data_IF_858149146095
#
_entry.id   IF_858149146095
#
_cell.length_a   1.000
_cell.length_b   1.000
_cell.length_c   1.000
_cell.angle_alpha   90.00
_cell.angle_beta   90.00
_cell.angle_gamma   90.00
#
_symmetry.space_group_name_H-M   'P 1'
#
loop_
_entity.id
_entity.type
_entity.pdbx_description
1 polymer ?
#
# COMPACT_ATOMS: atom_id res chain seq x y z
N UNK A 1 -7.21 -4.95 -0.64
CA UNK A 1 -6.87 -4.35 -1.54
C UNK A 1 -6.89 -3.38 -2.08
N UNK A 2 -8.35 -2.62 -2.00
CA UNK A 2 -9.04 -1.31 -2.07
C UNK A 2 -8.61 -0.43 -0.77
N UNK A 3 -8.57 -0.04 0.39
CA UNK A 3 -7.93 0.28 0.90
C UNK A 3 -6.25 0.53 0.73
N UNK A 4 -5.83 -0.23 0.26
CA UNK A 4 -4.39 -0.39 -0.04
C UNK A 4 -3.66 0.84 -1.24
N UNK A 5 -4.71 0.21 -2.39
CA UNK A 5 -4.89 1.53 -3.21
C UNK A 5 -5.33 2.94 -2.80
N UNK A 6 -6.41 2.76 -2.21
CA UNK A 6 -6.79 4.02 -1.66
C UNK A 6 -5.40 5.08 -0.62
N UNK A 7 -4.75 4.09 -0.22
CA UNK A 7 -3.20 5.04 0.40
C UNK A 7 -2.55 5.11 -1.11
N UNK A 8 -2.09 4.39 -2.14
CA UNK A 8 -1.48 4.77 -2.77
C UNK A 8 -2.05 6.00 -3.82
N UNK A 9 -3.68 5.99 -3.92
CA UNK A 9 -4.05 7.29 -4.93
C UNK A 9 -3.58 8.77 -4.27
N UNK A 10 -4.16 8.88 -2.47
CA UNK A 10 -3.56 10.01 -1.71
C UNK A 10 -1.97 9.75 -1.61
N UNK A 11 -1.16 9.26 -2.22
CA UNK A 11 0.71 9.50 -2.16
C UNK A 11 0.40 9.77 -3.47
N UNK A 12 -0.07 9.64 -4.37
CA UNK A 12 0.15 10.10 -5.70
C UNK A 12 -0.36 11.22 -6.16
N UNK A 13 -2.02 11.47 -5.59
CA UNK A 13 -2.02 13.05 -5.37
C UNK A 13 -1.84 14.11 -5.21
N UNK A 14 -1.48 13.93 -3.80
CA UNK A 14 -0.81 14.71 -2.55
C UNK A 14 0.66 14.90 -2.33
N UNK A 15 1.70 14.18 -3.12
CA UNK A 15 2.91 14.06 -3.23
C UNK A 15 3.54 15.53 -3.75
N UNK A 16 3.27 16.00 -5.09
CA UNK A 16 3.88 16.78 -6.04
C UNK A 16 3.22 18.14 -5.21
N UNK A 17 2.36 18.18 -4.24
CA UNK A 17 2.26 19.04 -3.55
C UNK A 17 3.12 19.30 -2.31
N UNK A 18 3.37 18.37 -1.77
CA UNK A 18 3.93 17.70 0.02
C UNK A 18 5.40 18.09 -0.58
N UNK A 19 6.03 17.52 -1.31
CA UNK A 19 7.18 17.15 -1.94
C UNK A 19 7.80 18.50 -3.16
N UNK A 20 6.88 19.04 -3.38
CA UNK A 20 7.55 20.07 -4.48
C UNK A 20 6.94 21.59 -4.19
N UNK A 21 6.12 21.70 -3.75
CA UNK A 21 5.72 23.18 -2.89
C UNK A 21 6.15 23.17 -1.70
N UNK A 22 6.15 22.49 -0.53
CA UNK A 22 5.77 22.52 1.10
C UNK A 22 7.45 22.27 1.38
N UNK A 23 7.93 21.24 0.59
CA UNK A 23 9.64 20.84 0.54
C UNK A 23 10.51 21.35 0.09
N UNK A 24 9.95 22.36 -1.24
CA UNK A 24 10.78 22.57 -2.38
C UNK A 24 11.50 22.14 -3.16
N UNK A 25 11.04 20.99 -3.14
CA UNK A 25 12.15 19.62 -4.20
C UNK A 25 11.88 20.10 -5.72
N UNK A 26 13.23 21.05 -7.11
CA UNK A 26 12.78 20.60 -8.01
C UNK A 26 11.64 19.30 -8.65
N UNK A 27 11.06 19.49 -9.48
CA UNK A 27 10.54 18.20 -10.50
C UNK A 27 11.24 17.34 -11.02
N UNK A 28 12.54 17.57 -10.98
CA UNK A 28 13.53 16.52 -11.20
C UNK A 28 13.66 15.50 -10.20
N UNK A 29 13.91 16.14 -9.21
CA UNK A 29 14.61 15.65 -7.59
C UNK A 29 13.16 14.72 -7.16
N UNK A 30 11.94 15.55 -7.39
CA UNK A 30 10.41 14.58 -7.26
C UNK A 30 10.42 13.36 -8.23
N UNK A 31 10.64 13.72 -9.39
CA UNK A 31 10.94 12.38 -10.04
C UNK A 31 11.73 11.67 -10.07
N UNK A 32 12.69 11.28 -8.81
CA UNK A 32 13.87 10.69 -8.66
C UNK A 32 13.14 10.21 -7.37
N UNK A 33 12.44 10.49 -6.62
CA UNK A 33 11.99 10.38 -5.36
C UNK A 33 10.75 9.16 -6.27
N UNK A 34 9.96 9.59 -6.92
CA UNK A 34 8.58 9.19 -7.22
C UNK A 34 8.76 7.67 -8.39
N UNK A 35 10.48 7.50 -9.04
CA UNK A 35 10.79 6.66 -9.54
C UNK A 35 11.49 5.66 -8.59
N UNK A 36 12.06 6.08 -7.40
CA UNK A 36 12.65 5.29 -6.65
C UNK A 36 11.17 4.21 -5.66
N UNK A 37 9.99 5.38 -5.53
CA UNK A 37 9.03 4.33 -5.02
C UNK A 37 8.53 3.12 -5.92
N UNK A 38 8.46 3.53 -7.04
CA UNK A 38 8.12 2.58 -8.28
C UNK A 38 9.54 1.35 -8.26
N UNK A 39 10.34 1.56 -8.75
CA UNK A 39 11.30 0.36 -8.24
C UNK A 39 11.01 -0.39 -7.21
N UNK A 40 10.89 0.36 -5.67
CA UNK A 40 10.67 -0.37 -4.56
C UNK A 40 9.36 -1.12 -4.74
N UNK A 41 8.23 -0.83 -5.74
CA UNK A 41 7.30 -1.89 -6.27
C UNK A 41 7.89 -2.80 -6.52
N UNK A 42 8.19 -3.01 -8.10
CA UNK A 42 8.63 -3.93 -8.61
C UNK A 42 9.54 -5.17 -7.61
N UNK A 43 10.65 -4.55 -6.95
CA UNK A 43 11.33 -5.25 -6.37
C UNK A 43 10.34 -5.98 -5.00
N UNK A 44 9.45 -5.49 -4.43
CA UNK A 44 8.97 -6.00 -2.90
C UNK A 44 7.63 -7.06 -3.97
N UNK A 45 7.08 -6.74 -5.29
CA UNK A 45 6.58 -7.99 -6.22
C UNK A 45 6.90 -8.99 -6.18
N UNK A 46 8.72 -8.90 -6.87
CA UNK A 46 9.31 -10.13 -7.19
C UNK A 46 9.75 -10.63 -5.67
N UNK A 47 9.92 -10.24 -4.73
CA UNK A 47 9.91 -10.86 -3.04
C UNK A 47 8.85 -11.49 -3.09
N UNK A 48 8.05 -10.90 -3.48
CA UNK A 48 6.80 -11.88 -2.89
C UNK A 48 6.72 -13.27 -3.46
N UNK A 49 6.85 -12.93 -5.03
CA UNK A 49 6.52 -14.21 -6.02
C UNK A 49 7.99 -15.28 -5.23
N UNK A 50 8.82 -14.86 -4.58
CA UNK A 50 9.81 -15.68 -4.34
C UNK A 50 9.70 -16.21 -3.43
N UNK A 51 8.94 -15.74 -2.12
CA UNK A 51 8.67 -15.53 -0.83
C UNK A 51 7.46 -16.79 -0.70
N UNK A 52 6.61 -16.25 -1.49
CA UNK A 52 5.09 -17.29 -1.92
C UNK A 52 5.28 -18.80 -1.68
N UNK A 53 6.08 -19.24 -2.25
CA UNK A 53 6.21 -20.66 -2.21
C UNK A 53 7.03 -21.21 -1.34
N UNK A 54 7.83 -20.27 -0.18
CA UNK A 54 8.32 -20.67 0.47
C UNK A 54 7.26 -20.74 2.27
N UNK A 55 7.02 -19.65 1.86
CA UNK A 55 6.15 -19.64 3.49
C UNK A 55 4.26 -19.42 3.16
N UNK A 56 3.98 -19.64 1.70
CA UNK A 56 2.40 -19.25 1.32
C UNK A 56 2.18 -17.96 1.28
N UNK A 57 1.25 -17.74 0.24
CA UNK A 57 0.42 -16.38 0.10
C UNK A 57 -0.38 -15.44 1.33
N UNK A 58 -0.72 -16.59 2.16
CA UNK A 58 -1.53 -16.06 3.04
C UNK A 58 -0.26 -15.22 4.03
N UNK A 59 0.89 -15.84 4.46
CA UNK A 59 1.71 -15.23 5.59
C UNK A 59 2.46 -14.02 4.79
N UNK A 60 2.93 -14.21 3.84
CA UNK A 60 3.60 -13.35 2.72
C UNK A 60 2.59 -12.19 2.62
N UNK A 61 0.88 -12.47 2.38
CA UNK A 61 0.11 -10.94 2.63
C UNK A 61 0.07 -10.26 4.03
N UNK A 62 0.20 -11.13 5.16
CA UNK A 62 0.07 -11.23 6.69
C UNK A 62 1.58 -9.85 6.61
N UNK A 63 2.56 -10.75 6.30
CA UNK A 63 4.35 -9.76 6.53
C UNK A 63 4.34 -8.42 5.69
N UNK A 64 3.64 -8.22 4.54
CA UNK A 64 3.33 -7.12 3.77
C UNK A 64 2.29 -5.92 4.27
N UNK A 65 1.44 -6.67 4.69
CA UNK A 65 0.72 -5.52 5.78
C UNK A 65 0.89 -5.05 6.76
N UNK A 66 1.91 -5.88 7.35
CA UNK A 66 2.34 -5.69 8.98
C UNK A 66 3.57 -4.64 8.50
N UNK A 67 4.24 -5.07 7.59
CA UNK A 67 5.21 -4.05 7.04
C UNK A 67 4.56 -2.36 6.78
N UNK A 68 3.54 -2.84 5.99
CA UNK A 68 2.89 -1.42 5.21
C UNK A 68 2.20 -0.44 6.57
N UNK A 69 1.95 -1.03 7.58
CA UNK A 69 1.02 -0.55 8.59
C UNK A 69 2.25 0.19 9.65
N UNK A 70 3.02 -0.86 9.83
CA UNK A 70 4.52 -0.04 10.43
C UNK A 70 5.30 1.15 9.78
N UNK A 71 5.37 1.18 8.60
CA UNK A 71 6.35 1.58 7.98
C UNK A 71 4.98 3.29 7.63
N UNK A 72 3.68 3.29 7.55
CA UNK A 72 2.92 4.39 7.49
C UNK A 72 3.01 4.75 8.27
N UNK A 73 3.05 4.28 9.76
CA UNK A 73 2.96 4.94 11.36
C UNK A 73 3.99 5.90 11.62
N UNK A 74 5.43 5.30 11.38
CA UNK A 74 6.89 5.52 11.05
C UNK A 74 6.61 6.97 10.23
N UNK A 75 6.17 6.77 8.86
CA UNK A 75 5.88 8.13 8.19
C UNK A 75 5.09 9.40 8.59
N UNK A 76 3.37 8.73 9.57
CA UNK A 76 2.58 9.81 10.10
C UNK A 76 3.78 10.20 11.33
N UNK A 77 4.62 9.27 11.97
CA UNK A 77 4.82 9.94 13.04
C UNK A 77 6.56 10.88 12.61
N UNK A 78 7.26 10.58 11.41
CA UNK A 78 7.77 11.38 10.76
C UNK A 78 6.72 12.91 10.89
N UNK A 79 5.83 12.98 10.13
CA UNK A 79 5.08 14.03 9.83
C UNK A 79 4.71 14.92 11.17
N UNK A 80 4.32 14.04 12.09
CA UNK A 80 4.10 14.65 13.27
C UNK A 80 5.40 15.34 13.93
N UNK A 81 6.44 14.71 13.88
CA UNK A 81 7.41 15.08 14.66
C UNK A 81 8.00 16.17 13.76
N UNK A 82 7.56 16.69 12.40
CA UNK A 82 8.32 17.48 12.09
C UNK A 82 9.84 17.08 11.37
N UNK A 83 9.87 15.68 11.16
CA UNK A 83 11.46 15.09 10.63
C UNK A 83 12.08 15.67 9.32
N UNK A 84 13.68 15.86 9.73
CA UNK A 84 13.72 15.62 7.81
C UNK A 84 13.27 15.25 7.29
N UNK A 85 13.70 15.57 5.95
CA UNK A 85 12.89 15.05 4.81
C UNK A 85 13.16 13.64 4.02
N UNK A 86 14.78 13.52 4.75
CA UNK A 86 15.14 12.20 4.49
C UNK A 86 14.49 11.14 4.59
N UNK A 87 14.25 10.99 6.10
CA UNK A 87 13.85 10.20 7.12
C UNK A 87 12.17 10.09 6.98
N UNK A 88 11.61 11.13 6.30
CA UNK A 88 9.98 10.95 5.37
C UNK A 88 10.69 10.11 4.30
N UNK A 89 11.19 10.35 3.91
CA UNK A 89 11.36 9.91 2.11
C UNK A 89 11.86 8.37 2.37
N UNK A 90 12.73 8.06 3.49
CA UNK A 90 12.55 6.58 3.89
C UNK A 90 11.67 6.16 4.09
N UNK A 91 10.75 6.31 5.40
CA UNK A 91 9.47 6.05 5.87
C UNK A 91 8.54 5.52 4.64
N UNK A 92 8.28 7.02 3.70
CA UNK A 92 7.00 6.92 2.58
C UNK A 92 7.71 5.72 1.25
N UNK A 93 8.70 5.47 1.12
CA UNK A 93 9.82 4.19 0.54
C UNK A 93 9.20 3.23 0.91
N UNK A 94 9.14 2.66 2.17
CA UNK A 94 8.68 1.26 2.57
C UNK A 94 7.21 1.08 2.55
N UNK A 95 7.02 2.11 2.98
CA UNK A 95 5.23 2.64 2.61
C UNK A 95 4.69 1.82 1.52
N UNK A 96 5.38 2.80 0.14
CA UNK A 96 4.59 2.77 -0.87
C UNK A 96 5.43 1.06 -1.45
N UNK A 97 6.75 0.86 -1.76
CA UNK A 97 7.00 -0.68 -1.92
C UNK A 97 6.09 -1.74 -0.88
N UNK A 98 5.89 -1.81 -0.20
CA UNK A 98 4.65 -2.63 0.34
C UNK A 98 3.34 -3.02 -0.53
N UNK A 99 3.17 -2.12 -0.87
CA UNK A 99 1.98 -2.30 -2.07
C UNK A 99 2.11 -3.09 -2.95
N UNK A 100 3.57 -3.22 -3.18
CA UNK A 100 3.92 -4.27 -4.15
C UNK A 100 3.78 -5.82 -3.77
N UNK A 101 4.10 -6.32 -2.78
CA UNK A 101 3.54 -7.60 -1.93
C UNK A 101 2.11 -7.61 -1.60
N UNK A 102 1.71 -6.76 -1.44
CA UNK A 102 -0.12 -6.92 -0.87
C UNK A 102 -0.74 -6.83 -2.64
N UNK A 103 -0.26 -6.09 -3.27
CA UNK A 103 -1.20 -6.26 -5.08
C UNK A 103 -1.10 -7.39 -5.38
N UNK A 104 0.06 -8.14 -5.08
CA UNK A 104 0.24 -9.26 -5.83
C UNK A 104 -0.36 -10.85 -4.83
N UNK A 105 -0.40 -10.55 -3.91
CA UNK A 105 -0.37 -11.71 -2.85
C UNK A 105 -2.00 -11.46 -2.49
N UNK A 106 -2.75 -10.25 -2.28
CA UNK A 106 -4.06 -10.37 -1.90
C UNK A 106 -5.39 -10.35 -3.03
N UNK A 107 -4.60 -10.16 -4.26
CA UNK A 107 -5.34 -10.12 -5.73
C UNK A 107 -4.99 -11.73 -5.75
N UNK A 108 -4.24 -12.18 -5.70
CA UNK A 108 -3.87 -13.87 -5.50
C UNK A 108 -4.76 -14.70 -5.09
N UNK A 109 -4.54 -14.91 -3.85
CA UNK A 109 -5.89 -15.24 -2.87
C UNK A 109 -7.09 -15.15 -2.93
N UNK A 110 -7.58 -13.70 -3.82
CA UNK A 110 -9.10 -13.27 -3.74
C UNK A 110 -9.21 -14.42 -4.94
N UNK A 111 -8.77 -14.16 -5.94
CA UNK A 111 -8.92 -15.14 -7.36
C UNK A 111 -9.05 -16.65 -7.18
N UNK A 112 -8.19 -17.15 -6.48
CA UNK A 112 -8.39 -18.34 -6.32
C UNK A 112 -9.39 -18.96 -4.79
N UNK A 113 -9.86 -18.36 -4.11
CA UNK A 113 -11.39 -18.67 -3.58
C UNK A 113 -12.22 -18.50 -4.60
N UNK A 114 -12.42 -18.21 -5.69
CA UNK A 114 -13.44 -18.12 -6.35
C UNK A 114 -13.54 -19.33 -7.70
N UNK A 115 -12.50 -19.76 -7.54
CA UNK A 115 -12.39 -20.90 -8.66
C UNK A 115 -12.67 -20.25 -9.84
N UNK A 116 -14.15 -21.22 -10.26
CA UNK A 116 -14.62 -20.63 -11.76
C UNK A 116 -15.08 -19.23 -11.98
N UNK A 117 -15.06 -18.41 -10.61
CA UNK A 117 -15.61 -17.17 -10.68
C UNK A 117 -14.64 -16.05 -11.04
N UNK A 118 -13.03 -16.39 -10.93
CA UNK A 118 -12.17 -15.52 -10.99
C UNK A 118 -12.16 -14.37 -11.27
N UNK A 119 -12.80 -14.49 -12.74
CA UNK A 119 -12.39 -13.17 -13.75
C UNK A 119 -13.76 -12.25 -13.02
N UNK A 120 -14.94 -13.00 -12.46
CA UNK A 120 -15.67 -11.75 -11.59
C UNK A 120 -14.73 -11.23 -10.64
N UNK A 121 -14.00 -12.25 -9.70
CA UNK A 121 -13.62 -11.86 -8.79
C UNK A 121 -12.58 -10.59 -9.14
N UNK A 122 -11.66 -10.85 -9.75
CA UNK A 122 -11.01 -9.29 -10.36
C UNK A 122 -11.48 -8.22 -10.88
N UNK A 123 -12.92 -8.48 -11.13
CA UNK A 123 -13.92 -7.37 -11.69
C UNK A 123 -13.76 -6.28 -10.18
N UNK A 124 -14.24 -7.29 -9.29
CA UNK A 124 -14.69 -6.70 -8.06
C UNK A 124 -13.49 -6.00 -7.46
N UNK A 125 -12.41 -6.93 -7.39
CA UNK A 125 -11.23 -5.98 -7.12
C UNK A 125 -11.13 -5.24 -7.80
N UNK A 126 -10.88 -4.95 -8.96
CA UNK A 126 -10.36 -3.39 -9.80
C UNK A 126 -11.44 -2.45 -9.19
N UNK A 127 -12.76 -2.81 -9.22
CA UNK A 127 -14.30 -1.49 -9.31
C UNK A 127 -13.39 -1.13 -7.81
N UNK A 128 -13.46 -2.20 -6.57
CA UNK A 128 -13.48 -1.46 -5.07
C UNK A 128 -12.06 -0.60 -5.28
N UNK A 129 -10.73 -0.88 -6.18
CA UNK A 129 -9.58 -0.85 -5.79
C UNK A 129 -9.72 1.18 -6.29
N UNK A 130 -10.45 1.36 -7.19
CA UNK A 130 -10.45 2.18 -8.09
C UNK A 130 -11.76 3.82 -7.37
N UNK A 131 -12.63 2.77 -7.04
CA UNK A 131 -13.66 3.10 -6.39
C UNK A 131 -13.26 4.10 -5.24
N UNK A 132 -12.46 3.31 -4.28
CA UNK A 132 -12.22 3.39 -3.23
C UNK A 132 -11.02 4.68 -3.35
N UNK A 133 -10.02 3.95 -4.21
CA UNK A 133 -8.87 5.23 -4.56
C UNK A 133 -9.65 6.67 -5.11
N UNK A 134 -10.42 6.61 -6.11
CA UNK A 134 -10.88 8.05 -5.99
C UNK A 134 -11.36 8.73 -5.00
N UNK A 135 -12.12 7.96 -4.39
CA UNK A 135 -12.76 8.93 -3.29
C UNK A 135 -11.63 9.76 -1.81
N UNK A 136 -10.08 8.49 -1.83
CA UNK A 136 -9.31 8.94 -0.96
C UNK A 136 -8.76 9.98 -1.43
N UNK A 137 -8.28 10.48 -2.54
CA UNK A 137 -7.82 12.09 -3.43
C UNK A 137 -8.16 13.46 -2.94
N UNK A 138 -9.88 13.40 -2.96
CA UNK A 138 -10.27 14.57 -2.08
C UNK A 138 -10.33 14.60 -0.60
N UNK A 139 -10.33 13.56 0.32
CA UNK A 139 -9.73 13.34 1.42
C UNK A 139 -8.35 13.82 1.51
N UNK A 140 -7.51 13.90 1.27
CA UNK A 140 -6.38 14.52 1.65
C UNK A 140 -6.28 15.99 1.27
N UNK A 141 -6.92 16.61 0.81
CA UNK A 141 -7.12 17.90 0.55
C UNK A 141 -8.19 18.83 1.50
N UNK A 142 -8.95 17.76 2.21
CA UNK A 142 -9.91 18.39 3.10
C UNK A 142 -8.68 18.94 4.27
N UNK A 143 -9.34 20.39 5.06
CA UNK A 143 -8.91 21.37 5.40
C UNK A 143 -7.52 22.55 4.98
N UNK A 144 -6.82 21.79 3.75
CA UNK A 144 -5.52 21.73 2.82
C UNK A 144 -4.77 20.77 2.51
N UNK A 145 -4.30 20.53 1.47
CA UNK A 145 -3.01 19.29 1.58
C UNK A 145 -1.67 19.52 2.18
N UNK A 146 -1.21 19.30 2.97
CA UNK A 146 -0.39 19.21 3.99
C UNK A 146 0.44 18.02 3.99
N UNK A 147 1.67 18.23 5.08
CA UNK A 147 2.49 16.78 4.91
C UNK A 147 1.54 16.01 5.86
N UNK A 148 1.21 16.28 7.03
CA UNK A 148 0.30 15.62 7.84
C UNK A 148 -1.12 14.75 6.93
N UNK A 149 -1.98 15.70 6.62
CA UNK A 149 -3.11 15.23 5.79
C UNK A 149 -2.71 14.30 4.84
N UNK A 150 -1.66 14.07 4.00
CA UNK A 150 -1.39 13.20 3.57
C UNK A 150 -0.66 11.28 3.84
N UNK A 151 0.18 12.19 4.95
CA UNK A 151 0.56 11.01 6.20
C UNK A 151 -0.32 9.88 6.72
N UNK A 152 -1.63 10.93 7.27
CA UNK A 152 -2.57 10.27 7.61
C UNK A 152 -3.87 9.33 7.38
N UNK A 153 -3.56 10.34 6.00
CA UNK A 153 -4.81 9.45 4.79
C UNK A 153 -4.48 7.95 4.92
N UNK A 154 -2.60 8.05 4.79
CA UNK A 154 -2.39 7.10 4.14
C UNK A 154 -2.06 5.98 4.91
N UNK A 155 -1.72 6.37 6.36
CA UNK A 155 -1.95 5.47 7.60
C UNK A 155 -3.23 5.07 7.99
N UNK A 156 -4.31 5.89 7.34
CA UNK A 156 -5.88 5.27 8.38
C UNK A 156 -6.34 3.91 7.03
N UNK A 157 -5.87 4.63 5.83
CA UNK A 157 -6.24 3.43 4.71
C UNK A 157 -5.48 2.16 5.43
N UNK A 158 -3.63 2.40 5.65
CA UNK A 158 -3.26 1.25 5.56
C UNK A 158 -3.92 0.34 7.02
N UNK A 159 -4.04 0.89 8.19
CA UNK A 159 -4.58 0.45 9.12
C UNK A 159 -5.99 0.04 9.14
N UNK A 160 -6.46 -0.02 8.09
CA UNK A 160 -7.78 0.01 8.12
C UNK A 160 -7.66 -1.38 7.28
N UNK A 161 -6.92 -1.57 6.41
CA UNK A 161 -6.28 -3.04 5.16
C UNK A 161 -6.27 -3.84 6.62
N UNK A 162 -5.48 -3.56 7.64
CA UNK A 162 -4.86 -4.58 8.26
C UNK A 162 -5.78 -5.44 9.23
N UNK A 163 -6.44 -4.29 9.48
CA UNK A 163 -7.53 -4.47 10.85
C UNK A 163 -8.77 -5.32 9.85
N UNK A 164 -8.86 -5.11 8.61
CA UNK A 164 -9.89 -6.20 7.74
C UNK A 164 -9.16 -7.41 7.94
N UNK A 165 -7.97 -7.27 7.37
CA UNK A 165 -7.50 -8.44 7.43
C UNK A 165 -7.43 -9.36 8.77
N UNK A 166 -7.02 -8.74 9.88
CA UNK A 166 -7.34 -9.53 11.07
C UNK A 166 -8.26 -10.11 11.43
N UNK A 167 -10.01 -9.34 10.96
CA UNK A 167 -11.00 -9.36 11.42
C UNK A 167 -11.82 -10.44 10.57
N UNK A 168 -11.30 -10.74 9.38
CA UNK A 168 -11.95 -10.90 7.71
C UNK A 168 -11.25 -12.42 7.59
N UNK A 169 -10.30 -11.90 7.57
CA UNK A 169 -9.20 -13.62 6.86
C UNK A 169 -9.25 -14.56 7.50
N UNK A 170 -9.74 -15.45 7.07
CA UNK A 170 -9.77 -16.94 7.67
C UNK A 170 -8.32 -17.67 6.98
N UNK A 171 -8.03 -18.08 7.75
CA UNK A 171 -6.34 -18.79 6.92
C UNK A 171 -6.63 -20.05 6.78
N UNK A 172 -6.23 -19.82 5.19
CA UNK A 172 -5.95 -21.30 4.64
C UNK A 172 -6.29 -22.73 5.52
N UNK A 173 -7.01 -23.76 5.06
CA UNK A 173 -6.69 -25.07 5.76
C UNK A 173 -5.52 -25.64 4.46
N UNK A 174 -4.66 -26.50 5.42
CA UNK A 174 -3.39 -27.37 5.05
C UNK A 174 -3.70 -27.97 3.96
N UNK A 175 -3.55 -27.96 2.81
CA UNK A 175 -4.33 -28.43 1.40
C UNK A 175 -3.41 -30.31 1.59
N UNK A 176 -3.99 -30.91 2.24
CA UNK A 176 -3.56 -32.28 2.49
C UNK A 176 -2.67 -33.03 0.83
N UNK A 177 -1.33 -32.82 0.60
CA UNK A 177 -1.03 -33.62 -0.53
C UNK A 177 -1.62 -34.85 -0.68
N UNK A 178 -2.93 -35.21 -1.68
CA UNK A 178 -2.78 -36.54 -1.94
C UNK A 178 -1.33 -36.74 -2.43
N UNK A 179 -0.94 -37.29 -2.88
CA UNK A 179 0.18 -38.14 -3.92
C UNK A 179 -0.61 -39.26 -4.23
#
# INVERSE_FOLDING_TARGET
QGFMMSGMFAYIGASPFVLQQLYGLSPQAFSFCFAANGFGLVIASQTSARLCPLWGEYQVLKGGLTLAFVASSLLLLAALLHAPLALLLVALFFTIASNGVIATTASSLAMQSQGHRAGSASAVIGVTMFTLGAITVPITGIGGTSVLSMCATIFGCFMTAILMFNVLAKKPLPQVKTH
#
